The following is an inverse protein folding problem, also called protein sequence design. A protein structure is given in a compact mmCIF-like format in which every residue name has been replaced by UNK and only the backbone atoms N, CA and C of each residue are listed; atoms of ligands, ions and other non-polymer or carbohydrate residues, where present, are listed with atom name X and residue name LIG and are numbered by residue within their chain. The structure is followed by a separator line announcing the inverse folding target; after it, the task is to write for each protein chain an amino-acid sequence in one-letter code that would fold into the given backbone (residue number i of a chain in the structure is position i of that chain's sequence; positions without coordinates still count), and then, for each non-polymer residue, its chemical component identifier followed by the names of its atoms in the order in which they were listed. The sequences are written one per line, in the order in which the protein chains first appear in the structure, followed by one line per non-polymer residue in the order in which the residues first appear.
data_IF_999755668572
#
_entry.id   IF_999755668572
#
_cell.length_a   1.000
_cell.length_b   1.000
_cell.length_c   1.000
_cell.angle_alpha   90.00
_cell.angle_beta   90.00
_cell.angle_gamma   90.00
#
_symmetry.space_group_name_H-M   'P 1'
#
loop_
_entity.id
_entity.type
_entity.pdbx_description
1 polymer ?
#
# COMPACT_ATOMS: atom_id res chain seq x y z
N UNK A 1 11.64 -10.27 7.42
CA UNK A 1 9.99 -10.61 7.07
C UNK A 1 9.50 -11.83 7.79
N UNK A 2 10.28 -12.74 8.15
CA UNK A 2 9.71 -13.91 8.90
C UNK A 2 8.90 -13.45 10.41
N UNK A 3 9.73 -12.83 11.18
CA UNK A 3 8.78 -12.46 12.18
C UNK A 3 7.72 -11.49 12.30
N UNK A 4 7.58 -10.35 11.09
CA UNK A 4 6.31 -10.29 10.84
C UNK A 4 5.42 -10.80 10.34
N UNK A 5 5.97 -12.48 9.07
CA UNK A 5 5.28 -12.63 8.98
C UNK A 5 4.14 -13.60 10.02
N UNK A 6 5.02 -14.09 11.29
CA UNK A 6 4.41 -15.12 12.15
C UNK A 6 3.53 -13.80 13.26
N UNK A 7 3.81 -12.61 13.28
CA UNK A 7 2.72 -11.73 14.26
C UNK A 7 1.73 -11.73 13.47
N UNK A 8 1.32 -11.40 12.44
CA UNK A 8 0.35 -11.67 11.41
C UNK A 8 -0.65 -12.85 11.93
N UNK A 9 0.06 -13.86 11.31
CA UNK A 9 -0.43 -15.39 11.54
C UNK A 9 -0.71 -15.61 13.02
N UNK A 10 -0.35 -15.14 14.08
CA UNK A 10 -0.74 -14.94 15.49
C UNK A 10 -2.08 -14.35 15.64
N UNK A 11 -2.28 -13.62 14.91
CA UNK A 11 -3.25 -12.65 14.86
C UNK A 11 -4.42 -13.57 13.56
N UNK A 12 -4.78 -14.60 13.36
CA UNK A 12 -5.20 -15.17 12.77
C UNK A 12 -5.37 -14.63 11.40
N UNK A 13 -4.48 -13.83 10.67
CA UNK A 13 -4.17 -13.53 9.07
C UNK A 13 -3.72 -14.62 8.57
N UNK A 14 -4.02 -14.96 7.16
CA UNK A 14 -3.60 -16.00 6.27
C UNK A 14 -2.10 -15.15 5.27
N UNK A 15 -0.99 -15.94 5.42
CA UNK A 15 0.02 -14.99 4.23
C UNK A 15 -0.17 -16.11 3.09
N UNK A 16 0.73 -15.48 1.97
CA UNK A 16 0.95 -16.15 0.28
C UNK A 16 2.02 -16.69 0.65
N UNK A 17 2.28 -17.63 0.37
CA UNK A 17 3.90 -18.18 0.61
C UNK A 17 5.10 -16.86 -0.43
N UNK A 18 6.50 -16.96 0.34
CA UNK A 18 7.40 -15.56 0.02
C UNK A 18 7.36 -15.65 -1.45
N UNK A 19 6.99 -14.78 -2.36
CA UNK A 19 7.36 -14.52 -3.52
C UNK A 19 8.60 -14.35 -3.95
N UNK A 20 9.32 -13.72 -5.27
CA UNK A 20 10.61 -12.76 -5.08
C UNK A 20 10.16 -12.30 -6.50
N UNK A 21 10.66 -10.58 -6.66
CA UNK A 21 10.45 -10.35 -7.94
C UNK A 21 11.54 -10.33 -8.47
N UNK A 22 11.63 -9.72 -9.92
CA UNK A 22 12.60 -10.04 -10.67
C UNK A 22 13.50 -8.88 -10.35
N UNK A 23 13.10 -7.93 -9.97
CA UNK A 23 13.71 -6.87 -9.67
C UNK A 23 15.03 -6.98 -8.08
N UNK A 24 14.95 -8.07 -7.41
CA UNK A 24 15.49 -8.27 -5.61
C UNK A 24 14.73 -7.59 -4.88
N UNK A 25 13.36 -7.80 -4.98
CA UNK A 25 12.94 -8.17 -3.62
C UNK A 25 12.16 -9.16 -3.21
N UNK A 26 11.51 -9.43 -2.18
CA UNK A 26 10.82 -10.36 -1.89
C UNK A 26 9.59 -9.94 -1.23
N UNK A 27 8.60 -10.34 -1.35
CA UNK A 27 7.35 -10.36 -0.70
C UNK A 27 6.00 -11.56 -0.34
N UNK A 28 5.70 -11.04 0.74
CA UNK A 28 4.41 -11.64 1.00
C UNK A 28 3.02 -11.03 1.40
N UNK A 29 1.85 -11.48 0.76
CA UNK A 29 0.47 -11.36 0.92
C UNK A 29 0.09 -11.47 2.30
N UNK A 30 -1.16 -10.60 2.45
CA UNK A 30 -2.42 -10.56 3.43
C UNK A 30 -3.21 -10.00 2.46
N UNK A 31 -4.00 -11.51 1.77
CA UNK A 31 -5.17 -10.83 0.79
C UNK A 31 -6.62 -10.64 1.21
N UNK A 32 -6.90 -9.36 0.82
CA UNK A 32 -8.27 -8.50 1.43
C UNK A 32 -9.17 -8.68 -0.02
N UNK A 33 -10.77 -8.24 0.20
CA UNK A 33 -11.36 -8.27 -1.04
C UNK A 33 -11.00 -7.66 -2.00
N UNK A 34 -10.60 -6.48 -1.75
CA UNK A 34 -10.36 -5.39 -3.58
C UNK A 34 -8.78 -4.98 -2.92
N UNK A 35 -8.21 -5.41 -2.01
CA UNK A 35 -6.45 -4.61 -1.61
C UNK A 35 -5.63 -5.67 -1.02
N UNK A 36 -4.60 -5.78 -0.61
CA UNK A 36 -3.97 -6.68 0.26
C UNK A 36 -2.90 -6.05 0.73
N UNK A 37 -2.31 -6.34 2.01
CA UNK A 37 -1.15 -5.71 2.55
C UNK A 37 0.27 -6.40 2.39
N UNK A 38 1.00 -5.89 2.01
CA UNK A 38 2.59 -6.16 1.32
C UNK A 38 3.52 -5.95 2.58
N UNK A 39 3.76 -7.02 2.69
CA UNK A 39 5.39 -7.73 3.41
C UNK A 39 6.21 -7.10 2.74
N UNK A 40 6.93 -6.73 2.28
CA UNK A 40 8.24 -6.17 1.51
C UNK A 40 9.45 -6.41 2.03
N UNK A 41 10.52 -6.84 1.32
CA UNK A 41 11.92 -7.43 1.92
C UNK A 41 12.62 -7.67 0.99
N UNK A 42 13.86 -8.34 1.36
CA UNK A 42 14.78 -8.54 0.74
C UNK A 42 15.07 -10.35 1.64
N UNK A 43 15.98 -11.04 0.81
CA UNK A 43 16.52 -12.07 1.53
C UNK A 43 17.65 -11.67 2.61
N UNK A 44 17.79 -12.93 3.40
CA UNK A 44 18.47 -12.77 4.87
C UNK A 44 20.11 -12.53 3.97
N UNK A 45 20.90 -11.96 4.42
CA UNK A 45 21.81 -11.97 4.12
C UNK A 45 22.44 -11.55 2.15
N UNK A 46 21.51 -10.95 1.87
CA UNK A 46 21.64 -10.11 0.40
C UNK A 46 21.38 -8.84 0.88
N UNK A 47 22.08 -8.04 -0.24
CA UNK A 47 21.75 -6.31 -0.48
C UNK A 47 20.53 -6.37 -1.28
N UNK A 48 19.43 -5.08 -0.38
CA UNK A 48 18.51 -5.04 -1.45
C UNK A 48 18.83 -3.93 -2.55
N UNK A 49 18.75 -4.46 -4.13
CA UNK A 49 18.99 -3.95 -5.22
C UNK A 49 18.55 -2.70 -5.59
N UNK A 50 16.89 -2.67 -4.65
CA UNK A 50 16.13 -1.02 -4.54
C UNK A 50 16.38 -0.25 -3.22
N UNK A 51 17.51 0.75 -3.72
CA UNK A 51 17.57 1.70 -2.61
C UNK A 51 16.41 2.16 -1.88
N UNK A 52 15.71 2.69 -2.77
CA UNK A 52 14.05 3.07 -1.83
C UNK A 52 13.59 2.18 -0.82
N UNK A 53 14.03 0.91 -0.68
CA UNK A 53 13.53 -0.21 0.23
C UNK A 53 15.08 -0.41 1.03
N UNK A 54 16.00 -0.17 0.83
CA UNK A 54 17.20 -0.40 1.78
C UNK A 54 16.82 0.41 2.87
N UNK A 55 16.62 1.32 2.74
CA UNK A 55 16.78 2.50 3.77
C UNK A 55 15.43 2.67 4.81
N UNK A 56 14.70 1.56 4.76
CA UNK A 56 13.46 2.30 5.24
C UNK A 56 13.31 1.37 6.39
N UNK A 57 13.08 2.03 7.48
CA UNK A 57 12.40 1.28 8.95
C UNK A 57 11.07 0.71 8.75
N UNK A 58 11.33 -0.50 9.57
CA UNK A 58 9.86 -1.80 9.46
C UNK A 58 8.86 -0.15 9.74
N UNK A 59 7.82 -0.95 9.16
CA UNK A 59 6.51 -0.29 9.20
C UNK A 59 5.59 0.04 8.12
N UNK A 60 4.80 1.14 8.64
CA UNK A 60 3.57 1.52 7.31
C UNK A 60 4.73 2.41 6.26
N UNK A 61 4.77 1.89 5.44
CA UNK A 61 5.87 2.61 4.01
C UNK A 61 5.29 3.14 3.63
N UNK A 62 4.48 2.91 2.75
CA UNK A 62 3.97 2.95 1.24
C UNK A 62 2.22 2.87 0.99
N UNK A 63 1.89 3.87 0.06
CA UNK A 63 0.62 3.47 -0.43
C UNK A 63 0.91 3.16 -1.57
N UNK A 64 0.08 1.80 -2.25
CA UNK A 64 -0.17 1.53 -3.67
C UNK A 64 -1.60 1.35 -4.30
N UNK A 65 -1.59 2.66 -5.33
CA UNK A 65 -2.96 2.48 -5.74
C UNK A 65 -3.11 1.47 -7.04
N UNK A 66 -4.36 0.83 -7.32
CA UNK A 66 -4.17 0.30 -8.19
C UNK A 66 -4.88 1.57 -9.65
N UNK A 67 -4.39 0.86 -10.93
CA UNK A 67 -4.60 1.26 -12.16
C UNK A 67 -4.95 0.55 -12.99
N UNK A 68 -6.05 0.59 -13.95
CA UNK A 68 -6.43 -0.20 -15.17
C UNK A 68 -4.97 -0.27 -16.49
N UNK A 69 -5.02 0.99 -16.71
CA UNK A 69 -3.80 0.49 -17.22
C UNK A 69 -3.05 2.26 -17.04
N UNK A 70 -1.54 1.01 -17.21
CA UNK A 70 -0.55 1.64 -16.38
C UNK A 70 0.07 3.13 -17.38
N UNK A 71 -0.08 2.82 -18.66
CA UNK A 71 0.43 4.19 -19.74
C UNK A 71 -0.08 5.29 -19.70
N UNK A 72 -1.63 5.14 -19.66
CA UNK A 72 -2.55 6.31 -19.13
C UNK A 72 -2.42 7.12 -17.87
N UNK A 73 -2.16 6.09 -16.82
CA UNK A 73 -1.89 6.32 -15.95
C UNK A 73 -1.05 7.53 -15.75
N UNK A 74 0.12 6.81 -16.35
CA UNK A 74 1.64 7.69 -16.44
C UNK A 74 1.28 9.08 -17.72
N UNK A 75 0.45 8.95 -18.00
CA UNK A 75 0.26 10.58 -19.23
C UNK A 75 -0.55 11.26 -18.64
N UNK A 76 -1.59 10.48 -17.50
CA UNK A 76 -2.89 11.53 -16.77
C UNK A 76 -1.55 12.01 -15.84
N UNK A 77 -0.65 11.67 -15.06
CA UNK A 77 -0.03 12.33 -13.88
C UNK A 77 0.99 13.08 -14.65
N UNK A 78 1.86 12.99 -15.33
CA UNK A 78 2.58 14.17 -16.32
C UNK A 78 1.62 15.27 -16.77
N UNK A 79 0.83 15.11 -17.03
CA UNK A 79 -0.25 16.07 -17.43
C UNK A 79 -0.57 17.24 -16.24
N UNK A 80 -0.53 16.95 -15.47
CA UNK A 80 -0.56 17.04 -13.83
C UNK A 80 0.46 17.59 -13.37
N UNK A 81 1.45 17.57 -13.74
CA UNK A 81 2.91 18.17 -13.34
C UNK A 81 3.46 17.58 -12.61
N UNK A 82 3.43 15.88 -12.16
CA UNK A 82 4.45 15.00 -11.27
C UNK A 82 5.50 14.45 -12.60
N UNK A 83 6.00 14.58 -11.60
CA UNK A 83 7.37 14.15 -12.30
C UNK A 83 7.61 12.52 -12.21
N UNK A 84 7.10 11.76 -12.92
CA UNK A 84 6.98 10.14 -13.10
C UNK A 84 8.27 9.35 -13.85
N UNK A 85 8.32 8.68 -13.59
CA UNK A 85 9.52 7.56 -14.29
C UNK A 85 8.98 6.57 -15.58
N UNK A 86 9.54 6.56 -16.81
CA UNK A 86 8.63 5.47 -17.64
C UNK A 86 7.83 3.93 -16.76
N UNK A 87 7.02 4.15 -17.08
CA UNK A 87 6.02 2.84 -16.95
C UNK A 87 7.45 1.48 -16.94
N UNK A 88 7.14 1.00 -15.74
CA UNK A 88 8.12 0.08 -15.38
C UNK A 88 7.35 -1.20 -15.75
N UNK A 89 7.82 -2.51 -16.24
CA UNK A 89 7.46 -3.89 -16.29
C UNK A 89 8.01 -4.65 -14.76
N UNK A 90 6.83 -4.97 -13.73
CA UNK A 90 7.93 -6.17 -12.91
C UNK A 90 6.66 -7.47 -13.18
N UNK A 91 7.38 -8.49 -12.52
CA UNK A 91 7.07 -9.85 -12.31
C UNK A 91 7.70 -10.77 -11.30
N UNK A 92 6.80 -11.58 -10.93
CA UNK A 92 7.41 -12.86 -9.83
C UNK A 92 6.61 -14.06 -10.20
N UNK A 93 7.10 -15.40 -9.92
CA UNK A 93 6.67 -16.23 -9.96
C UNK A 93 5.54 -16.81 -8.45
N UNK A 94 4.77 -17.36 -9.18
CA UNK A 94 3.44 -17.60 -8.50
C UNK A 94 3.21 -19.58 -8.94
N UNK A 95 2.32 -20.21 -7.91
CA UNK A 95 1.56 -21.59 -8.42
C UNK A 95 -0.06 -20.53 -8.20
N UNK A 96 -0.50 -21.14 -9.56
CA UNK A 96 -2.01 -20.89 -9.59
C UNK A 96 -2.56 -22.61 -9.74
N UNK A 97 -3.31 -23.27 -9.07
CA UNK A 97 -3.61 -24.65 -9.53
C UNK A 97 -2.54 -25.53 -9.89
N UNK A 98 -1.92 -25.22 -8.97
CA UNK A 98 -0.56 -26.75 -8.81
C UNK A 98 0.35 -26.65 -9.85
N UNK A 99 0.30 -25.39 -11.06
CA UNK A 99 0.70 -24.89 -11.91
C UNK A 99 1.83 -23.70 -11.71
N UNK A 100 3.25 -23.42 -11.95
CA UNK A 100 3.84 -22.18 -11.89
C UNK A 100 3.36 -21.72 -12.67
N UNK A 101 3.33 -19.96 -12.41
CA UNK A 101 2.77 -19.11 -13.66
C UNK A 101 4.04 -18.08 -13.08
N UNK A 102 3.66 -16.83 -14.06
CA UNK A 102 4.74 -15.74 -14.03
C UNK A 102 3.15 -14.57 -13.62
N UNK A 103 3.44 -14.09 -12.28
CA UNK A 103 2.28 -12.89 -12.12
C UNK A 103 3.45 -11.45 -12.59
N UNK A 104 2.57 -10.75 -13.65
CA UNK A 104 3.05 -10.13 -13.99
C UNK A 104 1.75 -8.48 -13.99
N UNK A 105 3.09 -6.94 -13.50
CA UNK A 105 2.38 -6.07 -13.01
C UNK A 105 3.08 -4.92 -14.07
N UNK A 106 2.57 -3.64 -14.19
CA UNK A 106 3.17 -2.73 -14.46
C UNK A 106 3.48 -1.61 -13.65
N UNK A 107 4.18 -0.57 -13.07
CA UNK A 107 4.41 0.42 -12.40
C UNK A 107 4.30 1.50 -12.97
N UNK A 108 3.55 2.92 -12.05
CA UNK A 108 3.83 4.23 -12.80
C UNK A 108 4.57 4.61 -11.46
N UNK A 109 5.72 5.04 -11.26
CA UNK A 109 6.53 5.33 -10.18
C UNK A 109 7.10 6.97 -9.97
N UNK A 110 7.01 7.49 -8.97
CA UNK A 110 7.25 8.84 -9.14
C UNK A 110 9.02 8.76 -9.29
N UNK A 111 9.37 9.94 -10.04
CA UNK A 111 11.31 10.61 -9.27
C UNK A 111 11.16 11.34 -8.47
N UNK A 112 10.24 12.03 -7.54
CA UNK A 112 10.61 12.56 -6.12
C UNK A 112 9.26 12.24 -5.43
N UNK A 113 8.59 11.80 -4.72
CA UNK A 113 7.60 11.93 -3.49
C UNK A 113 7.02 12.43 -3.71
N UNK A 114 5.51 12.82 -4.30
CA UNK A 114 4.52 13.76 -4.23
C UNK A 114 3.99 14.34 -2.96
N UNK A 115 4.39 13.33 -1.79
CA UNK A 115 4.41 13.34 -0.43
C UNK A 115 5.46 13.04 0.27
N UNK A 116 6.15 13.91 1.07
CA UNK A 116 7.63 13.39 1.65
C UNK A 116 7.59 12.47 2.78
N UNK A 117 7.91 11.41 2.80
CA UNK A 117 7.55 10.16 4.13
C UNK A 117 7.00 9.61 3.68
N UNK A 118 6.09 9.25 2.73
CA UNK A 118 5.18 8.05 2.39
C UNK A 118 5.67 7.98 0.79
N UNK A 119 6.04 6.67 0.60
CA UNK A 119 6.27 6.07 -1.04
C UNK A 119 4.61 5.93 -1.69
N UNK A 120 4.39 6.19 -2.41
CA UNK A 120 3.65 6.53 -3.28
C UNK A 120 3.80 5.94 -4.72
N UNK A 121 3.04 4.95 -5.36
CA UNK A 121 2.91 4.34 -7.00
C UNK A 121 1.59 3.57 -7.19
N UNK A 122 1.61 3.80 -8.60
CA UNK A 122 0.49 3.08 -8.81
C UNK A 122 1.11 2.01 -9.60
N UNK A 123 0.19 0.86 -9.59
CA UNK A 123 0.65 -0.69 -10.12
C UNK A 123 -1.04 -0.88 -10.88
N UNK A 124 -0.72 -1.72 -12.36
CA UNK A 124 -1.69 -2.26 -12.80
C UNK A 124 -1.30 -3.66 -13.22
N UNK A 125 -1.94 -4.68 -12.46
CA UNK A 125 -2.15 -5.94 -12.13
C UNK A 125 -2.50 -6.44 -13.65
N UNK A 126 -1.38 -7.25 -14.24
CA UNK A 126 -1.51 -7.53 -16.06
C UNK A 126 -2.42 -9.20 -15.35
N UNK A 127 -2.52 -9.73 -14.61
CA UNK A 127 -2.57 -11.38 -14.25
C UNK A 127 -3.06 -11.52 -12.89
N UNK A 128 -4.41 -10.26 -12.71
CA UNK A 128 -5.12 -9.99 -11.33
C UNK A 128 -5.79 -11.37 -10.81
N UNK A 129 -5.69 -12.34 -11.69
CA UNK A 129 -6.57 -13.84 -10.81
C UNK A 129 -4.71 -14.77 -10.04
N UNK A 130 -4.08 -14.63 -10.74
CA UNK A 130 -3.10 -15.23 -10.54
C UNK A 130 -2.69 -14.56 -8.62
N UNK A 131 -3.05 -13.22 -8.27
CA UNK A 131 -2.81 -12.90 -7.16
C UNK A 131 -4.14 -12.90 -6.22
N UNK A 132 -5.29 -12.50 -7.04
CA UNK A 132 -6.45 -12.86 -6.45
C UNK A 132 -7.07 -13.82 -6.18
N UNK A 133 -6.39 -15.34 -5.54
CA UNK A 133 -6.77 -16.66 -5.23
C UNK A 133 -8.03 -16.68 -4.47
N UNK A 134 -9.09 -17.45 -4.38
CA UNK A 134 -10.29 -17.37 -3.54
C UNK A 134 -9.53 -17.77 -2.24
N UNK A 135 -8.44 -18.98 -1.97
CA UNK A 135 -7.80 -19.27 -0.92
C UNK A 135 -7.41 -18.68 0.26
N UNK A 136 -6.91 -17.72 -0.43
CA UNK A 136 -5.91 -16.65 0.36
C UNK A 136 -7.28 -15.92 0.90
N UNK A 137 -8.32 -15.34 1.14
CA UNK A 137 -8.64 -14.40 1.62
C UNK A 137 -9.81 -15.48 2.84
N UNK A 138 -9.55 -16.40 3.19
CA UNK A 138 -9.70 -17.21 4.05
C UNK A 138 -9.36 -17.16 5.57
N UNK A 139 -9.12 -15.88 5.90
CA UNK A 139 -8.05 -15.58 7.15
C UNK A 139 -9.15 -16.10 8.75
N UNK A 140 -8.12 -16.79 9.57
CA UNK A 140 -9.02 -17.27 10.54
C UNK A 140 -9.74 -16.40 11.39
N UNK A 141 -9.25 -14.38 11.64
CA UNK A 141 -9.95 -13.51 12.26
C UNK A 141 -11.06 -13.23 11.51
N UNK A 142 -11.09 -13.34 9.88
CA UNK A 142 -12.65 -13.30 9.42
C UNK A 142 -12.62 -11.70 9.04
N UNK A 143 -11.02 -11.14 8.95
CA UNK A 143 -11.06 -9.70 8.62
C UNK A 143 -10.89 -9.78 6.79
N UNK A 144 -11.78 -8.88 5.84
CA UNK A 144 -11.73 -9.21 4.31
C UNK A 144 -11.47 -7.67 3.84
N UNK A 145 -11.38 -6.10 4.86
CA UNK A 145 -11.64 -4.79 3.91
C UNK A 145 -10.52 -4.51 4.68
N UNK A 146 -9.51 -3.68 4.18
CA UNK A 146 -9.05 -2.50 4.40
C UNK A 146 -9.85 -1.15 4.35
N UNK A 147 -10.10 -0.80 5.43
CA UNK A 147 -11.54 0.41 5.69
C UNK A 147 -10.48 1.84 5.89
N UNK A 148 -9.88 1.89 6.08
CA UNK A 148 -9.20 3.48 6.53
C UNK A 148 -7.51 3.04 6.54
N UNK A 149 -6.53 4.29 6.16
CA UNK A 149 -5.35 4.49 6.19
C UNK A 149 -4.99 6.41 6.66
N UNK A 150 -4.46 5.75 8.20
CA UNK A 150 -4.49 7.20 9.04
C UNK A 150 -3.35 7.71 8.73
N UNK A 151 -2.83 9.18 8.15
CA UNK A 151 -1.77 9.52 7.84
C UNK A 151 -1.40 10.55 9.41
N UNK A 152 -0.17 11.23 9.77
CA UNK A 152 0.02 12.29 10.13
C UNK A 152 0.98 13.17 9.41
N UNK A 153 0.34 14.55 9.54
CA UNK A 153 1.37 15.72 8.75
C UNK A 153 1.34 16.96 9.56
N UNK A 154 2.41 17.84 9.44
CA UNK A 154 2.32 19.12 9.73
C UNK A 154 1.61 20.24 8.86
N UNK A 155 1.23 20.20 7.63
CA UNK A 155 0.14 20.09 6.29
C UNK A 155 -0.81 19.91 6.25
N UNK A 156 -1.56 19.45 6.33
CA UNK A 156 -2.93 19.15 6.02
C UNK A 156 -3.79 19.48 4.59
N UNK A 157 -3.80 20.79 4.49
CA UNK A 157 -3.81 21.38 3.44
C UNK A 157 -3.40 21.01 2.06
N UNK A 158 -1.55 21.05 2.72
CA UNK A 158 -0.71 20.25 1.21
C UNK A 158 -1.53 19.01 1.04
N UNK A 159 -0.97 18.26 1.59
CA UNK A 159 -1.04 16.81 1.86
C UNK A 159 -2.41 16.45 1.00
N UNK A 160 -3.49 17.27 1.68
CA UNK A 160 -4.99 17.11 0.87
C UNK A 160 -4.70 17.17 -0.39
N UNK A 161 -4.29 18.07 -0.91
CA UNK A 161 -4.43 18.98 -2.22
C UNK A 161 -3.78 18.24 -3.21
N UNK A 162 -2.45 17.08 -2.63
CA UNK A 162 -1.60 16.18 -2.96
C UNK A 162 -2.56 15.23 -3.48
N UNK A 163 -3.25 14.43 -2.27
CA UNK A 163 -4.09 13.60 -2.80
C UNK A 163 -5.24 14.02 -3.43
N UNK A 164 -5.85 14.90 -3.99
CA UNK A 164 -7.03 15.47 -4.78
C UNK A 164 -6.42 15.18 -6.57
N UNK A 165 -5.19 16.06 -6.38
CA UNK A 165 -4.47 16.08 -7.82
C UNK A 165 -4.06 14.71 -8.19
N UNK A 166 -3.28 13.76 -7.04
CA UNK A 166 -2.67 12.75 -7.80
C UNK A 166 -4.14 11.46 -7.94
N UNK A 167 -5.09 11.59 -7.42
CA UNK A 167 -5.96 10.60 -7.75
C UNK A 167 -7.04 10.95 -8.93
N UNK A 168 -7.08 12.32 -9.14
CA UNK A 168 -7.57 13.21 -10.27
C UNK A 168 -9.03 12.90 -9.37
N UNK A 169 -9.53 13.49 -8.09
CA UNK A 169 -10.52 13.10 -7.65
C UNK A 169 -11.28 14.93 -7.37
N UNK A 170 -12.75 14.25 -7.07
CA UNK A 170 -13.07 16.23 -6.38
C UNK A 170 -12.91 16.17 -5.18
N UNK A 171 -13.27 17.44 -5.05
CA UNK A 171 -13.30 17.98 -3.73
C UNK A 171 -14.38 17.94 -2.58
N UNK A 172 -15.62 17.55 -3.76
CA UNK A 172 -16.75 17.12 -2.99
C UNK A 172 -16.32 15.74 -2.16
N UNK A 173 -15.17 15.02 -2.21
CA UNK A 173 -15.40 13.57 -1.97
C UNK A 173 -13.71 13.81 -0.46
N UNK A 174 -14.25 15.04 -0.16
CA UNK A 174 -13.24 15.70 0.93
C UNK A 174 -13.73 15.86 1.90
N UNK A 175 -13.74 15.61 3.53
CA UNK A 175 -13.91 16.93 4.06
C UNK A 175 -12.73 17.85 5.05
N UNK A 176 -11.99 18.57 5.22
CA UNK A 176 -11.78 19.42 5.16
C UNK A 176 -11.52 20.52 6.66
N UNK A 177 -11.01 20.45 7.65
CA UNK A 177 -11.04 20.84 8.60
C UNK A 177 -9.68 21.12 9.27
N UNK A 178 -9.71 21.88 10.66
CA UNK A 178 -8.22 22.70 11.37
C UNK A 178 -7.18 21.39 11.18
N UNK A 179 -7.80 20.44 12.10
CA UNK A 179 -6.97 18.92 12.55
C UNK A 179 -7.13 17.66 11.72
N UNK A 180 -8.00 17.66 10.87
CA UNK A 180 -8.32 16.63 9.75
C UNK A 180 -8.92 16.74 8.79
N UNK A 181 -8.06 15.97 7.61
CA UNK A 181 -8.77 15.83 6.46
C UNK A 181 -9.26 14.44 6.16
N UNK A 182 -10.09 14.66 5.64
CA UNK A 182 -10.87 12.95 5.01
C UNK A 182 -11.03 12.75 3.59
N UNK A 183 -10.47 12.03 2.98
CA UNK A 183 -10.81 11.90 1.53
C UNK A 183 -11.27 10.40 1.77
N UNK A 184 -12.65 10.30 0.74
CA UNK A 184 -13.25 9.16 0.82
C UNK A 184 -13.17 8.67 -0.82
N UNK A 185 -12.56 7.46 -1.07
CA UNK A 185 -12.60 6.62 -2.22
C UNK A 185 -13.23 5.78 -1.81
N UNK A 186 -13.71 4.74 -3.00
CA UNK A 186 -14.71 4.02 -3.85
C UNK A 186 -14.78 2.87 -2.37
N UNK A 187 -13.29 2.26 -2.54
CA UNK A 187 -13.21 1.15 -1.45
C UNK A 187 -12.76 1.39 -0.02
N UNK A 188 -11.94 2.86 0.48
CA UNK A 188 -11.13 3.04 1.00
C UNK A 188 -11.08 4.64 1.79
N UNK A 189 -11.02 4.59 3.10
CA UNK A 189 -11.03 6.41 3.23
C UNK A 189 -9.27 6.71 3.82
N UNK A 190 -9.17 7.75 2.96
CA UNK A 190 -7.90 8.09 3.63
C UNK A 190 -8.00 9.32 4.82
N UNK A 191 -7.30 9.31 5.89
CA UNK A 191 -7.75 9.95 6.70
C UNK A 191 -6.32 10.92 7.47
N UNK A 192 -6.36 11.87 7.22
CA UNK A 192 -4.70 13.06 7.71
C UNK A 192 -5.50 13.78 8.57
N UNK A 193 -4.40 13.71 9.52
CA UNK A 193 -4.78 13.85 10.22
C UNK A 193 -3.11 14.95 11.28
N UNK A 194 -3.30 16.48 11.84
CA UNK A 194 -2.78 17.23 11.90
C UNK A 194 -1.28 16.84 12.82
N UNK A 195 0.03 16.60 12.91
CA UNK A 195 0.79 16.21 13.60
C UNK A 195 1.23 17.56 14.56
N UNK A 196 1.16 17.00 15.74
CA UNK A 196 1.85 17.74 16.87
C UNK A 196 3.30 18.17 17.23
N UNK A 197 4.10 17.36 15.96
CA UNK A 197 5.73 17.61 15.87
C UNK A 197 5.57 18.14 14.82
N UNK A 198 7.29 19.31 14.91
CA UNK A 198 7.34 20.17 13.84
C UNK A 198 7.97 19.00 12.85
N UNK A 199 7.94 17.98 12.22
CA UNK A 199 8.17 17.06 11.25
C UNK A 199 7.93 17.25 10.21
N UNK A 200 8.95 17.41 9.11
CA UNK A 200 8.35 18.17 7.72
C UNK A 200 8.16 17.04 6.93
N UNK A 201 7.89 15.77 7.67
CA UNK A 201 7.69 14.27 6.94
C UNK A 201 6.37 14.11 7.45
N UNK A 202 5.77 13.39 6.58
CA UNK A 202 4.60 12.90 6.58
C UNK A 202 4.30 11.20 6.87
N UNK A 203 3.45 11.03 7.58
CA UNK A 203 3.47 9.13 7.77
C UNK A 203 2.17 8.79 7.53
N UNK A 204 2.31 7.27 7.51
CA UNK A 204 0.99 6.37 7.70
C UNK A 204 1.02 6.01 8.77
N UNK A 205 0.88 6.53 9.87
CA UNK A 205 0.68 5.92 11.67
C UNK A 205 0.20 4.69 12.12
N UNK A 206 -1.14 4.66 10.79
CA UNK A 206 -1.95 3.45 11.15
C UNK A 206 -2.82 2.68 9.80
N UNK A 207 -3.78 1.71 9.86
CA UNK A 207 -4.26 0.91 8.86
C UNK A 207 -5.13 0.27 10.04
N UNK A 208 -6.35 0.58 9.25
CA UNK A 208 -7.86 0.02 9.89
C UNK A 208 -8.58 -0.86 9.42
N UNK A 209 -8.41 -2.29 9.50
CA UNK A 209 -9.31 -3.56 8.99
C UNK A 209 -10.50 -3.76 9.71
N UNK A 210 -11.88 -4.19 8.84
CA UNK A 210 -13.14 -4.92 9.51
C UNK A 210 -13.05 -6.77 8.30
N UNK A 211 -14.47 -7.04 9.15
CA UNK A 211 -14.59 -8.04 8.31
C UNK A 211 -15.63 -7.65 7.00
N UNK A 212 -16.25 -6.71 7.21
CA UNK A 212 -16.79 -6.22 6.15
C UNK A 212 -16.61 -4.84 5.68
N UNK A 213 -17.26 -4.27 4.63
CA UNK A 213 -17.30 -3.12 4.08
C UNK A 213 -18.26 -2.03 5.15
N UNK A 214 -19.16 -2.55 5.40
CA UNK A 214 -19.76 -1.70 6.80
C UNK A 214 -19.79 -2.20 7.75
N UNK A 215 -19.07 -2.92 8.43
CA UNK A 215 -19.00 -3.10 10.09
C UNK A 215 -17.70 -2.39 10.84
N UNK A 216 -18.19 -2.00 11.83
CA UNK A 216 -16.90 -1.45 12.42
C UNK A 216 -15.61 -2.26 12.57
N UNK A 217 -14.60 -1.36 12.51
CA UNK A 217 -13.11 -1.52 12.49
C UNK A 217 -13.28 -2.46 13.48
N UNK A 218 -12.54 -3.71 13.41
CA UNK A 218 -12.21 -4.57 14.08
C UNK A 218 -10.93 -4.55 14.21
N UNK A 219 -10.11 -4.05 14.01
CA UNK A 219 -8.97 -4.66 13.92
C UNK A 219 -7.63 -3.13 13.40
N UNK A 220 -6.40 -2.56 14.25
CA UNK A 220 -6.01 -1.30 13.68
C UNK A 220 -4.72 -2.31 14.21
N UNK A 221 -3.60 -2.05 13.09
CA UNK A 221 -2.60 -1.78 12.96
C UNK A 221 -1.65 -0.52 12.74
N UNK A 222 -0.91 -0.25 13.87
CA UNK A 222 -0.34 0.35 14.49
C UNK A 222 0.87 0.72 14.67
N UNK A 223 1.89 1.73 14.71
CA UNK A 223 3.08 2.00 15.06
C UNK A 223 3.85 0.80 16.37
N UNK A 224 3.10 0.53 16.87
CA UNK A 224 3.34 -0.26 18.25
C UNK A 224 2.86 -1.80 17.69
N UNK A 225 2.56 -1.97 16.81
CA UNK A 225 2.24 -3.24 15.95
C UNK A 225 4.11 -3.58 15.28
N UNK A 226 4.85 -2.45 15.43
CA UNK A 226 5.86 -3.21 14.60
C UNK A 226 7.33 -2.78 15.70
N UNK A 227 6.84 -2.37 17.32
CA UNK A 227 7.85 -1.83 18.13
C UNK A 227 8.38 -3.19 19.06
N UNK A 228 7.98 -4.28 18.64
CA UNK A 228 8.69 -5.65 19.21
C UNK A 228 9.22 -6.10 18.56
N UNK A 229 10.19 -5.57 17.84
CA UNK A 229 11.23 -6.53 17.30
C UNK A 229 13.09 -5.50 17.74
#
# INVERSE_FOLDING_TARGET
MDELSQKFSNQGFQLTPTAHHNLGSSNRLIMLDSSYIELLGWEKGEMPKRAEIANQQIGLNAIVFRTDNAEECYEKLRQQGFLVNPVQDLSRESEYENTKVLVKFKTVRFQEQPIPGIRIYFCEHITPNYVWQSHWLNHVNQITTLRKINITTHNIQDVTNQFVALLNIQTTNTILSKDISQIFLPNIELSIHQSPANNAQSKITSICLSKGPKDIVDFKIDINFFNSF
#
